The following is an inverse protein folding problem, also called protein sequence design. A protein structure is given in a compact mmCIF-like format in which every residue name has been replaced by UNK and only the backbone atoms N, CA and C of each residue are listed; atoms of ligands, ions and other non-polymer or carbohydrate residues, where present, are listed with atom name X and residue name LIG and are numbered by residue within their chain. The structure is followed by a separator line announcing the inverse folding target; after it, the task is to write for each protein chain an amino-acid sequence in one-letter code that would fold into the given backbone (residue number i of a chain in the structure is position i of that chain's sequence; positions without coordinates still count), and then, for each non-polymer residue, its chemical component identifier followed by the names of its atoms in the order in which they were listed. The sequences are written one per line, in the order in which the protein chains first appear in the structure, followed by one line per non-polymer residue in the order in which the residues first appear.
data_IF_239383939175
#
_entry.id   IF_239383939175
#
_cell.length_a   1.000
_cell.length_b   1.000
_cell.length_c   1.000
_cell.angle_alpha   90.00
_cell.angle_beta   90.00
_cell.angle_gamma   90.00
#
_symmetry.space_group_name_H-M   'P 1'
#
loop_
_entity.id
_entity.type
_entity.pdbx_description
1 polymer ?
#
# COMPACT_ATOMS: atom_id res chain seq x y z
N UNK A 1 0.67 8.82 -31.40
CA UNK A 1 0.00 8.44 -29.96
C UNK A 1 0.12 9.69 -29.04
N UNK A 2 1.48 10.09 -28.68
CA UNK A 2 1.72 11.38 -27.72
C UNK A 2 0.51 12.63 -27.90
N UNK A 3 0.87 13.11 -29.19
CA UNK A 3 -0.34 14.36 -29.33
C UNK A 3 -1.79 14.53 -29.53
N UNK A 4 -2.18 13.06 -29.63
CA UNK A 4 -3.51 12.37 -29.86
C UNK A 4 -4.06 12.53 -28.20
N UNK A 5 -3.18 11.92 -27.19
CA UNK A 5 -3.08 11.71 -25.94
C UNK A 5 -2.78 13.46 -24.98
N UNK A 6 -2.13 14.12 -25.37
CA UNK A 6 -2.15 15.08 -24.92
C UNK A 6 -3.59 16.01 -25.46
N UNK A 7 -3.92 16.28 -26.33
CA UNK A 7 -5.30 16.41 -26.64
C UNK A 7 -7.06 15.77 -26.01
N UNK A 8 -6.53 14.63 -25.86
CA UNK A 8 -7.34 14.00 -24.96
C UNK A 8 -7.28 14.67 -23.50
N UNK A 9 -6.48 14.65 -23.13
CA UNK A 9 -5.88 15.12 -21.74
C UNK A 9 -6.51 16.48 -21.11
N UNK A 10 -6.25 17.41 -22.38
CA UNK A 10 -6.66 18.73 -22.15
C UNK A 10 -8.48 18.74 -21.62
N UNK A 11 -9.32 18.14 -22.31
CA UNK A 11 -10.65 18.33 -22.20
C UNK A 11 -11.15 17.28 -21.10
N UNK A 12 -9.99 16.19 -20.92
CA UNK A 12 -10.96 14.69 -20.43
C UNK A 12 -10.02 14.44 -19.34
N UNK A 13 -8.57 14.43 -19.31
CA UNK A 13 -7.60 13.87 -18.23
C UNK A 13 -8.29 14.74 -16.98
N UNK A 14 -7.90 14.18 -15.55
CA UNK A 14 -7.91 14.25 -14.01
C UNK A 14 -6.88 15.79 -14.11
N UNK A 15 -7.51 16.67 -13.26
CA UNK A 15 -6.64 18.00 -13.05
C UNK A 15 -6.76 18.48 -11.55
N UNK A 16 -7.90 17.80 -11.05
CA UNK A 16 -8.62 18.08 -9.71
C UNK A 16 -7.56 17.31 -8.77
N UNK A 17 -6.63 16.28 -8.74
CA UNK A 17 -6.70 15.41 -7.66
C UNK A 17 -5.30 16.59 -6.65
N UNK A 18 -6.02 16.30 -5.45
CA UNK A 18 -4.82 16.60 -4.74
C UNK A 18 -3.46 17.00 -4.77
N UNK A 19 -2.87 15.85 -5.23
CA UNK A 19 -1.43 15.84 -5.13
C UNK A 19 -0.93 16.67 -6.83
N UNK A 20 -1.67 17.00 -7.38
CA UNK A 20 -1.44 17.79 -8.50
C UNK A 20 -1.60 19.30 -8.17
N UNK A 21 -2.39 19.52 -7.23
CA UNK A 21 -2.45 21.03 -6.25
C UNK A 21 -0.78 21.44 -6.22
N UNK A 22 -0.33 22.27 -6.78
CA UNK A 22 1.21 22.45 -6.31
C UNK A 22 2.07 21.45 -6.45
N UNK A 23 2.71 20.76 -7.47
CA UNK A 23 2.87 19.27 -7.66
C UNK A 23 4.75 19.04 -7.15
N UNK A 24 4.77 19.42 -5.69
CA UNK A 24 6.53 19.39 -5.56
C UNK A 24 6.51 17.92 -5.51
N UNK A 25 8.57 17.43 -5.35
CA UNK A 25 8.32 16.10 -5.09
C UNK A 25 8.03 15.27 -4.16
N UNK A 26 8.35 15.57 -3.14
CA UNK A 26 7.93 15.73 -2.10
C UNK A 26 6.01 14.89 -1.59
N UNK A 27 5.14 15.94 -2.53
CA UNK A 27 3.93 15.69 -2.56
C UNK A 27 3.96 14.80 -3.88
N UNK A 28 4.41 14.41 -4.98
CA UNK A 28 4.22 13.66 -5.88
C UNK A 28 4.58 11.95 -5.22
N UNK A 29 5.85 12.26 -4.74
CA UNK A 29 6.10 10.71 -4.45
C UNK A 29 5.61 10.45 -3.58
N UNK A 30 4.84 11.23 -2.22
CA UNK A 30 3.83 10.71 -0.85
C UNK A 30 2.64 9.95 -1.84
N UNK A 31 2.09 10.30 -3.10
CA UNK A 31 1.01 10.27 -3.71
C UNK A 31 1.24 9.26 -4.67
N UNK A 32 2.11 8.94 -5.49
CA UNK A 32 3.04 7.68 -5.92
C UNK A 32 2.97 6.43 -4.85
N UNK A 33 3.24 6.67 -4.20
CA UNK A 33 3.87 5.61 -3.20
C UNK A 33 2.39 5.18 -2.70
N UNK A 34 1.56 5.92 -1.94
CA UNK A 34 0.10 5.84 -1.90
C UNK A 34 -0.55 5.14 -2.89
N UNK A 35 -0.47 5.45 -4.11
CA UNK A 35 -0.98 4.96 -5.37
C UNK A 35 -1.50 3.12 -5.54
N UNK A 36 0.39 2.71 -5.29
CA UNK A 36 0.68 1.08 -6.35
C UNK A 36 0.05 0.78 -5.31
N UNK A 37 -0.93 0.09 -6.31
CA UNK A 37 -2.25 -1.00 -5.73
C UNK A 37 -3.42 -0.48 -5.15
N UNK A 38 -3.55 1.11 -5.04
CA UNK A 38 -4.47 1.28 -4.09
C UNK A 38 -5.33 2.50 -5.54
N UNK A 39 -6.54 2.44 -5.05
CA UNK A 39 -7.57 3.20 -6.17
C UNK A 39 -7.71 4.74 -5.66
N UNK A 40 -7.68 5.33 -6.46
CA UNK A 40 -7.35 6.96 -6.13
C UNK A 40 -8.32 7.37 -5.46
N UNK A 41 -9.74 7.06 -5.12
CA UNK A 41 -10.76 7.44 -4.74
C UNK A 41 -10.64 7.07 -2.94
N UNK A 42 -9.74 5.86 -2.96
CA UNK A 42 -9.29 5.39 -1.78
C UNK A 42 -7.93 6.14 -0.99
N UNK A 43 -6.81 6.81 -2.05
CA UNK A 43 -5.88 7.57 -1.51
C UNK A 43 -6.00 8.96 -1.22
N UNK A 44 -7.32 9.58 -1.68
CA UNK A 44 -7.63 10.99 -1.31
C UNK A 44 -7.26 11.52 -0.02
N UNK A 45 -8.79 11.24 0.69
CA UNK A 45 -8.65 11.48 2.28
C UNK A 45 -7.10 10.99 3.27
N UNK A 46 -6.24 9.63 2.88
CA UNK A 46 -5.31 9.15 3.06
C UNK A 46 -4.07 10.58 3.20
N UNK A 47 -4.43 10.72 1.92
CA UNK A 47 -3.22 11.81 1.59
C UNK A 47 -2.93 13.18 1.83
N UNK A 48 -4.74 13.62 1.91
CA UNK A 48 -5.13 14.84 2.70
C UNK A 48 -4.17 15.10 4.10
N UNK A 49 -4.65 13.59 4.96
CA UNK A 49 -4.89 13.77 6.38
C UNK A 49 -3.00 13.78 6.55
N UNK A 50 -2.25 12.72 5.70
CA UNK A 50 -0.51 12.65 5.90
C UNK A 50 -0.19 14.18 5.36
N UNK A 51 -0.78 14.70 4.40
CA UNK A 51 -0.37 15.99 4.25
C UNK A 51 0.11 17.13 5.08
N UNK A 52 -1.29 16.75 5.54
CA UNK A 52 -1.53 17.84 7.20
C UNK A 52 -0.75 17.62 8.26
N UNK A 53 -0.17 16.29 8.13
CA UNK A 53 0.98 16.23 9.52
C UNK A 53 1.73 16.26 9.05
N UNK A 54 2.35 16.06 7.94
CA UNK A 54 3.93 15.93 7.27
C UNK A 54 3.63 17.14 5.99
N UNK A 55 4.03 18.24 6.04
CA UNK A 55 4.08 19.18 5.27
C UNK A 55 5.38 19.34 4.05
N UNK A 56 6.44 18.36 4.90
CA UNK A 56 7.39 18.58 3.99
C UNK A 56 8.44 16.89 4.31
N UNK A 57 9.46 16.68 3.42
CA UNK A 57 10.49 15.68 3.85
C UNK A 57 10.68 15.74 5.32
N UNK A 58 11.43 17.01 5.65
CA UNK A 58 11.98 17.28 7.22
C UNK A 58 10.92 16.47 8.24
N UNK A 59 9.86 16.96 8.21
CA UNK A 59 8.91 16.96 9.27
C UNK A 59 8.21 15.05 9.31
N UNK A 60 8.27 14.50 8.33
CA UNK A 60 8.00 12.89 8.10
C UNK A 60 9.55 12.34 8.38
N UNK A 61 10.98 12.93 7.85
CA UNK A 61 12.34 12.21 8.74
C UNK A 61 12.36 12.14 10.17
N UNK A 62 11.81 12.91 11.12
CA UNK A 62 11.55 13.05 12.51
C UNK A 62 10.20 12.20 12.81
N UNK A 63 9.35 11.67 11.94
CA UNK A 63 8.27 11.09 12.59
C UNK A 63 8.68 9.86 13.24
N UNK A 64 7.68 9.22 14.49
CA UNK A 64 7.53 8.14 14.87
C UNK A 64 7.25 6.71 13.71
N UNK A 65 7.56 5.64 13.65
CA UNK A 65 6.89 4.53 13.31
C UNK A 65 5.50 4.63 13.70
N UNK A 66 5.45 4.42 14.60
CA UNK A 66 4.09 4.38 14.82
C UNK A 66 2.88 5.29 14.64
N UNK A 67 3.45 6.49 14.19
CA UNK A 67 3.01 7.47 13.73
C UNK A 67 2.32 8.06 12.25
N UNK A 68 3.40 7.03 11.59
CA UNK A 68 3.17 6.82 10.28
C UNK A 68 2.34 5.76 9.87
N UNK A 69 2.38 4.49 10.52
CA UNK A 69 1.67 3.61 10.23
C UNK A 69 -0.05 3.76 10.63
N UNK A 70 -0.25 4.62 12.09
CA UNK A 70 -1.35 4.94 12.14
C UNK A 70 -2.21 5.46 11.02
N UNK A 71 -1.28 6.49 10.63
CA UNK A 71 -2.26 7.49 9.29
C UNK A 71 -2.22 6.57 8.08
N UNK A 72 -1.69 5.57 7.86
CA UNK A 72 -1.21 4.56 6.73
C UNK A 72 -2.42 3.25 7.34
N UNK A 73 -3.07 3.36 8.17
CA UNK A 73 -4.03 1.64 8.52
C UNK A 73 -4.96 1.91 7.86
N UNK A 74 -5.45 0.69 7.27
CA UNK A 74 -6.46 0.66 5.98
C UNK A 74 -6.38 0.77 4.61
N UNK A 75 -4.92 1.66 3.90
CA UNK A 75 -4.31 1.48 2.94
C UNK A 75 -3.80 -0.05 2.69
N UNK A 76 -3.41 -0.63 3.58
CA UNK A 76 -2.54 -2.15 2.92
C UNK A 76 -0.78 -1.52 2.60
N UNK A 77 -0.74 -2.75 2.53
CA UNK A 77 1.03 -2.61 2.11
C UNK A 77 1.72 -2.17 2.78
N UNK A 78 1.88 -2.24 3.88
CA UNK A 78 2.37 -1.77 5.37
C UNK A 78 3.92 -1.44 4.86
N UNK A 79 4.30 -2.45 4.24
CA UNK A 79 6.25 -2.08 3.74
C UNK A 79 6.52 -0.97 2.93
N UNK A 80 5.48 0.01 2.19
CA UNK A 80 5.75 0.95 1.68
C UNK A 80 5.38 2.31 2.40
N UNK A 81 4.38 2.29 4.04
CA UNK A 81 4.75 3.18 5.10
C UNK A 81 6.10 3.62 5.18
N UNK A 82 6.94 2.29 5.60
CA UNK A 82 7.86 1.90 6.35
C UNK A 82 9.17 2.43 5.52
N UNK A 83 8.94 1.93 3.91
CA UNK A 83 10.02 2.69 3.47
C UNK A 83 9.74 4.05 3.06
N UNK A 84 8.86 4.85 3.00
CA UNK A 84 8.70 6.03 2.89
C UNK A 84 9.46 6.66 4.39
N UNK A 85 9.12 6.42 5.38
CA UNK A 85 9.66 7.02 6.34
C UNK A 85 11.25 6.60 6.03
N UNK A 86 11.62 5.64 5.82
CA UNK A 86 13.09 5.54 5.50
C UNK A 86 13.98 6.22 4.53
N UNK A 87 13.06 6.59 3.69
CA UNK A 87 13.70 7.25 2.56
C UNK A 87 13.42 8.66 2.74
N UNK A 88 12.32 9.30 3.50
CA UNK A 88 12.53 10.56 3.60
C UNK A 88 13.92 10.49 4.85
N UNK A 89 14.33 9.96 6.09
CA UNK A 89 15.05 9.72 6.97
C UNK A 89 16.59 9.98 5.60
N UNK A 90 16.83 8.93 4.67
CA UNK A 90 18.05 9.18 3.71
C UNK A 90 17.68 10.65 2.97
N UNK A 91 16.56 11.07 2.54
CA UNK A 91 16.41 12.61 1.89
C UNK A 91 17.30 13.09 2.89
N UNK A 92 17.39 13.40 4.17
CA UNK A 92 17.57 14.35 5.39
C UNK A 92 18.88 14.07 5.09
N UNK A 93 19.08 12.82 5.53
CA UNK A 93 20.88 12.58 6.25
C UNK A 93 21.80 12.38 4.77
N UNK A 94 21.56 12.29 3.69
CA UNK A 94 22.35 12.34 2.72
C UNK A 94 22.29 13.50 1.43
N UNK A 95 21.43 14.05 1.44
CA UNK A 95 20.88 15.47 0.50
C UNK A 95 20.62 16.56 1.00
N UNK A 96 20.41 16.73 2.40
CA UNK A 96 20.54 18.19 3.52
C UNK A 96 18.70 17.93 3.71
N UNK A 97 17.94 17.21 3.03
CA UNK A 97 16.64 17.43 3.07
C UNK A 97 15.39 17.74 1.63
N UNK A 98 16.74 18.17 1.09
CA UNK A 98 16.53 18.35 -0.58
C UNK A 98 16.20 17.46 -0.99
N UNK A 99 14.77 16.96 -2.26
CA UNK A 99 14.68 16.16 -2.91
C UNK A 99 15.71 15.80 -4.00
N UNK A 100 16.52 14.55 -4.22
CA UNK A 100 17.33 14.08 -4.97
C UNK A 100 17.03 14.79 -6.48
N UNK A 101 17.57 15.29 -7.50
CA UNK A 101 17.62 15.32 -8.73
C UNK A 101 17.68 14.57 -9.83
N UNK A 102 18.50 13.42 -9.68
CA UNK A 102 19.04 12.42 -10.69
C UNK A 102 18.01 11.23 -10.53
N UNK A 103 17.38 10.55 -11.47
CA UNK A 103 16.69 9.52 -11.45
C UNK A 103 17.09 8.13 -10.66
N UNK A 104 19.09 8.19 -10.77
CA UNK A 104 19.83 6.97 -9.92
C UNK A 104 19.45 7.43 -8.65
N UNK A 105 19.62 8.65 -8.03
CA UNK A 105 19.50 9.12 -7.09
C UNK A 105 18.32 9.01 -5.83
N UNK A 106 17.27 9.02 -6.79
CA UNK A 106 16.02 8.43 -6.80
C UNK A 106 15.46 7.69 -6.62
N UNK A 107 16.15 6.56 -7.26
CA UNK A 107 15.93 4.66 -7.38
C UNK A 107 16.71 4.33 -6.50
N UNK A 108 17.86 5.46 -6.07
CA UNK A 108 18.53 4.75 -4.88
C UNK A 108 17.47 5.25 -3.25
N UNK A 109 16.69 5.46 -3.15
CA UNK A 109 15.63 5.85 -1.88
C UNK A 109 15.48 4.11 -1.92
N UNK A 110 15.07 3.76 -0.73
CA UNK A 110 13.95 2.85 -0.11
C UNK A 110 12.70 3.03 -0.50
N UNK A 111 12.25 1.79 -1.44
CA UNK A 111 10.89 1.59 -1.95
C UNK A 111 10.52 2.12 -3.19
N UNK A 112 12.13 2.68 -4.03
CA UNK A 112 11.53 3.16 -5.26
C UNK A 112 11.99 2.56 -6.42
N UNK A 113 11.42 2.51 -7.32
CA UNK A 113 11.46 1.88 -8.32
C UNK A 113 11.54 2.69 -9.86
N UNK A 114 12.29 2.36 -10.62
CA UNK A 114 12.40 3.24 -11.45
C UNK A 114 11.29 4.05 -12.47
N UNK A 115 10.04 3.38 -12.48
CA UNK A 115 8.68 3.78 -12.81
C UNK A 115 8.12 5.09 -11.82
N UNK A 116 8.19 5.04 -10.56
CA UNK A 116 8.11 5.29 -9.11
C UNK A 116 8.80 6.64 -9.59
N UNK A 117 10.36 6.54 -9.96
CA UNK A 117 11.62 7.51 -10.32
C UNK A 117 10.96 7.99 -10.94
N UNK A 118 10.54 7.57 -11.62
CA UNK A 118 10.51 8.92 -12.91
C UNK A 118 9.31 9.01 -13.50
N UNK A 119 8.00 8.97 -12.85
CA UNK A 119 6.95 9.47 -12.45
C UNK A 119 6.84 10.69 -11.30
N UNK A 120 7.91 10.73 -10.20
CA UNK A 120 8.29 11.86 -9.67
C UNK A 120 9.11 12.92 -9.99
N UNK A 121 10.01 12.63 -11.02
CA UNK A 121 10.83 13.76 -11.48
C UNK A 121 10.02 13.64 -12.92
N UNK A 122 8.95 13.44 -13.60
CA UNK A 122 8.25 14.16 -14.69
C UNK A 122 6.77 14.94 -14.22
N UNK A 123 6.32 14.09 -13.30
CA UNK A 123 5.28 14.85 -13.20
C UNK A 123 5.56 16.20 -11.97
N UNK A 124 6.54 16.21 -11.48
CA UNK A 124 7.30 17.56 -10.30
C UNK A 124 8.13 18.47 -10.85
N UNK A 125 8.80 18.38 -11.75
CA UNK A 125 9.70 19.12 -12.70
C UNK A 125 10.39 18.98 -14.33
N UNK A 126 8.75 18.66 -15.02
CA UNK A 126 8.46 18.20 -16.31
C UNK A 126 9.57 17.59 -17.21
N UNK A 127 11.10 17.06 -16.31
CA UNK A 127 11.52 15.95 -16.65
C UNK A 127 11.50 14.68 -17.34
N UNK A 128 12.18 14.65 -18.87
CA UNK A 128 11.89 13.75 -19.66
C UNK A 128 12.47 12.37 -18.83
N UNK A 129 11.75 11.18 -18.70
CA UNK A 129 11.48 10.12 -18.15
C UNK A 129 10.30 9.22 -18.56
N UNK A 130 10.42 8.13 -18.97
CA UNK A 130 9.49 7.34 -19.22
C UNK A 130 8.69 6.60 -17.90
N UNK A 131 7.94 6.42 -18.16
CA UNK A 131 7.04 5.62 -16.93
C UNK A 131 6.60 4.15 -17.51
N UNK A 132 6.57 3.11 -16.58
CA UNK A 132 6.19 1.72 -16.71
C UNK A 132 5.44 1.02 -15.50
N UNK A 133 4.29 1.87 -15.02
CA UNK A 133 3.32 1.08 -13.79
C UNK A 133 2.31 0.50 -15.07
N UNK A 134 1.52 -0.18 -13.98
CA UNK A 134 0.77 -1.58 -14.45
C UNK A 134 -0.89 -0.77 -15.38
N UNK A 135 -0.97 -0.01 -15.35
CA UNK A 135 -1.85 1.25 -16.38
C UNK A 135 -1.13 1.16 -17.52
N UNK A 136 0.36 2.05 -17.52
CA UNK A 136 1.25 1.71 -18.63
C UNK A 136 1.19 0.56 -19.24
N UNK A 137 1.85 -0.18 -18.67
CA UNK A 137 2.11 -1.81 -19.26
C UNK A 137 0.72 -2.28 -19.73
N UNK A 138 -0.15 -1.99 -19.58
CA UNK A 138 -1.56 -2.30 -19.82
C UNK A 138 -2.11 -1.77 -21.66
N UNK A 139 -1.92 -0.48 -21.37
CA UNK A 139 -2.00 0.29 -22.56
C UNK A 139 -1.14 0.00 -23.77
N UNK A 140 0.12 -0.28 -23.40
CA UNK A 140 1.09 -0.35 -24.24
C UNK A 140 1.32 -1.65 -24.97
N UNK A 141 0.94 -2.56 -23.99
CA UNK A 141 0.42 -3.95 -24.66
C UNK A 141 -0.48 -4.32 -25.90
N UNK A 142 -1.29 -2.98 -25.25
CA UNK A 142 -2.61 -3.14 -26.26
C UNK A 142 -2.65 -2.68 -27.50
N UNK A 143 -1.94 -1.69 -27.24
CA UNK A 143 -1.86 -0.83 -28.26
C UNK A 143 -0.53 -0.94 -29.62
N UNK A 144 0.37 -1.86 -28.81
CA UNK A 144 1.49 -2.34 -29.89
C UNK A 144 1.33 -3.81 -30.18
N UNK A 145 0.44 -4.48 -29.77
CA UNK A 145 -0.26 -6.04 -29.35
C UNK A 145 1.01 -6.86 -29.02
N UNK A 146 1.34 -6.61 -27.61
CA UNK A 146 2.60 -6.71 -27.14
C UNK A 146 1.86 -8.07 -26.20
N UNK A 147 2.76 -9.29 -26.76
CA UNK A 147 1.92 -10.64 -26.06
C UNK A 147 2.90 -11.10 -24.53
N UNK A 148 2.33 -11.74 -24.38
CA UNK A 148 3.07 -12.36 -23.24
C UNK A 148 2.78 -11.27 -21.65
N UNK A 149 3.37 -12.12 -20.66
CA UNK A 149 3.16 -11.50 -19.03
C UNK A 149 3.97 -9.84 -18.71
N UNK A 150 3.69 -9.37 -18.94
CA UNK A 150 4.25 -7.60 -18.50
C UNK A 150 5.21 -7.77 -17.27
N UNK A 151 5.02 -9.18 -16.42
CA UNK A 151 6.48 -9.35 -15.86
C UNK A 151 7.51 -9.79 -15.69
N UNK A 152 7.34 -10.65 -17.11
CA UNK A 152 8.39 -11.30 -18.04
C UNK A 152 9.28 -10.40 -18.27
N UNK A 153 11.14 -10.84 -17.81
CA UNK A 153 12.18 -10.17 -18.11
C UNK A 153 11.89 -9.33 -19.60
N UNK A 154 11.52 -10.18 -20.55
CA UNK A 154 11.84 -9.83 -21.40
C UNK A 154 10.34 -9.26 -22.85
N UNK A 155 9.50 -9.24 -22.09
CA UNK A 155 8.10 -8.81 -22.24
C UNK A 155 7.69 -7.31 -21.59
N UNK A 156 8.83 -7.26 -20.15
CA UNK A 156 8.90 -5.63 -19.55
C UNK A 156 10.37 -5.20 -20.36
N UNK A 157 11.54 -5.77 -20.69
CA UNK A 157 12.39 -4.70 -22.15
C UNK A 157 11.41 -4.10 -22.78
N UNK A 158 11.38 -4.86 -23.24
CA UNK A 158 10.45 -4.15 -24.53
C UNK A 158 9.13 -3.29 -24.68
N UNK A 159 8.66 -3.45 -23.45
CA UNK A 159 7.55 -2.34 -23.05
C UNK A 159 8.04 -0.82 -22.61
N UNK A 160 9.82 -0.95 -21.88
CA UNK A 160 10.34 0.02 -21.56
C UNK A 160 10.69 0.42 -22.54
N UNK A 161 10.83 -0.09 -23.82
CA UNK A 161 11.60 0.27 -25.33
C UNK A 161 10.60 1.11 -25.49
N UNK A 162 9.30 0.99 -25.71
CA UNK A 162 7.84 1.29 -26.30
C UNK A 162 7.90 2.50 -25.29
N UNK A 163 7.58 2.67 -24.18
CA UNK A 163 7.79 3.36 -23.01
C UNK A 163 8.04 4.57 -23.47
N UNK A 164 9.79 4.60 -24.16
CA UNK A 164 10.85 5.24 -23.99
C UNK A 164 10.21 5.72 -25.47
N UNK A 165 9.80 5.29 -26.53
CA UNK A 165 9.52 5.72 -27.73
C UNK A 165 8.52 6.71 -27.31
N UNK A 166 7.40 6.29 -26.55
CA UNK A 166 6.62 7.23 -26.97
C UNK A 166 6.21 8.36 -25.87
N UNK A 167 7.20 8.48 -25.23
CA UNK A 167 7.67 9.76 -24.25
C UNK A 167 8.16 10.45 -24.76
N UNK A 168 7.25 11.93 -25.23
CA UNK A 168 7.72 13.38 -25.86
C UNK A 168 8.68 14.25 -25.28
N UNK A 169 9.70 14.89 -25.86
CA UNK A 169 10.35 15.91 -25.62
C UNK A 169 9.73 17.25 -25.24
N UNK A 170 8.12 17.44 -24.98
CA UNK A 170 7.69 18.83 -23.96
C UNK A 170 6.43 18.08 -24.00
N UNK A 171 5.88 19.22 -22.52
CA UNK A 171 4.99 18.35 -22.02
C UNK A 171 4.59 16.93 -21.53
N UNK A 172 5.95 16.72 -20.24
CA UNK A 172 6.52 15.61 -19.55
C UNK A 172 5.34 15.27 -18.96
N UNK A 173 5.53 16.07 -18.11
CA UNK A 173 3.89 16.00 -16.65
C UNK A 173 2.64 15.76 -17.15
N UNK A 174 2.74 16.72 -18.45
CA UNK A 174 0.96 16.33 -18.96
C UNK A 174 1.10 14.73 -19.35
N UNK A 175 1.87 14.50 -19.96
CA UNK A 175 2.06 13.12 -21.17
C UNK A 175 2.03 12.16 -20.30
N UNK A 176 2.78 11.95 -18.97
CA UNK A 176 2.55 11.35 -18.00
C UNK A 176 1.68 10.95 -16.86
N UNK A 177 0.64 12.25 -16.98
CA UNK A 177 -0.48 12.21 -16.14
C UNK A 177 -1.41 11.36 -17.16
N UNK A 178 -1.51 11.84 -18.42
CA UNK A 178 -2.60 11.14 -19.40
C UNK A 178 -2.48 9.72 -19.72
N UNK A 179 -1.14 9.10 -19.83
CA UNK A 179 -1.04 7.82 -20.10
C UNK A 179 -1.48 7.12 -19.16
N UNK A 180 -1.36 7.29 -17.53
CA UNK A 180 -1.87 6.71 -16.26
C UNK A 180 -3.44 7.00 -16.42
N UNK A 181 -3.93 8.36 -16.40
CA UNK A 181 -5.50 8.23 -16.87
C UNK A 181 -6.07 7.81 -17.27
N UNK A 182 -5.23 7.86 -18.75
CA UNK A 182 -6.15 6.86 -20.09
C UNK A 182 -6.42 5.19 -19.67
N UNK A 183 -5.25 5.13 -18.47
CA UNK A 183 -4.87 3.74 -18.19
C UNK A 183 -6.21 3.15 -17.52
N UNK A 184 -6.30 4.24 -16.22
CA UNK A 184 -7.14 4.11 -15.03
C UNK A 184 -8.53 4.32 -15.74
N UNK A 185 -9.03 5.02 -16.37
CA UNK A 185 -10.53 5.83 -16.73
C UNK A 185 -11.03 4.95 -17.99
N UNK A 186 -10.51 4.75 -19.17
CA UNK A 186 -10.76 4.79 -20.88
C UNK A 186 -10.27 2.89 -21.17
N UNK A 187 -8.91 2.72 -20.77
CA UNK A 187 -8.32 0.93 -21.28
C UNK A 187 -8.43 0.58 -20.15
N UNK A 188 -9.17 0.36 -19.32
CA UNK A 188 -9.22 -0.37 -17.79
C UNK A 188 -9.21 -1.97 -18.28
N UNK A 189 -8.79 -3.08 -17.54
CA UNK A 189 -8.83 -3.98 -17.07
C UNK A 189 -9.80 -4.69 -17.88
N UNK A 190 -11.23 -4.50 -17.02
CA UNK A 190 -11.81 -5.75 -17.77
C UNK A 190 -13.07 -5.32 -18.80
N UNK A 191 -13.19 -3.38 -19.00
CA UNK A 191 -14.09 -3.27 -20.09
C UNK A 191 -13.62 -1.80 -20.49
N UNK A 192 -12.50 -2.10 -21.69
CA UNK A 192 -11.65 -0.96 -21.95
C UNK A 192 -12.97 -0.63 -22.66
N UNK A 193 -12.91 1.10 -22.85
CA UNK A 193 -14.02 2.06 -23.64
C UNK A 193 -12.83 2.04 -24.50
N UNK A 194 -13.08 1.32 -25.73
CA UNK A 194 -12.36 1.65 -27.17
C UNK A 194 -12.54 2.34 -27.87
N UNK A 195 -14.47 2.96 -28.25
CA UNK A 195 -14.88 3.67 -28.93
C UNK A 195 -14.36 5.29 -28.67
N UNK A 196 -14.28 5.30 -27.17
CA UNK A 196 -13.97 6.34 -26.62
C UNK A 196 -12.37 7.16 -26.37
N UNK A 197 -11.60 5.67 -26.85
CA UNK A 197 -9.96 5.85 -26.30
C UNK A 197 -9.35 7.08 -27.61
N UNK A 198 -8.57 7.73 -27.07
CA UNK A 198 -7.84 8.47 -28.17
C UNK A 198 -6.88 8.41 -29.14
N UNK A 199 -6.42 6.87 -28.62
CA UNK A 199 -5.48 6.60 -29.66
C UNK A 199 -5.97 5.39 -30.06
N UNK A 200 -7.74 4.67 -30.29
CA UNK A 200 -8.02 3.88 -30.83
C UNK A 200 -7.57 3.38 -31.91
N UNK A 201 -7.53 4.77 -32.90
CA UNK A 201 -7.11 4.20 -34.50
C UNK A 201 -5.63 3.22 -34.74
N UNK A 202 -5.12 3.22 -33.92
CA UNK A 202 -3.64 2.71 -34.26
C UNK A 202 -3.79 1.48 -32.90
N UNK A 203 -4.74 1.12 -32.45
CA UNK A 203 -4.76 0.13 -31.07
C UNK A 203 -4.65 -1.37 -32.03
N UNK A 204 -3.86 -2.12 -31.80
CA UNK A 204 -3.63 -3.72 -32.43
C UNK A 204 -4.89 -4.79 -31.93
N UNK A 205 -4.67 -4.10 -30.57
CA UNK A 205 -5.42 -4.98 -29.64
C UNK A 205 -7.02 -4.80 -30.44
N UNK A 206 -7.56 -3.16 -30.17
CA UNK A 206 -8.31 -3.02 -30.90
C UNK A 206 -8.85 -3.53 -32.34
N UNK A 207 -8.13 -3.65 -33.08
CA UNK A 207 -8.29 -3.71 -34.57
C UNK A 207 -8.82 -5.82 -34.77
N UNK A 208 -7.65 -6.31 -33.90
CA UNK A 208 -7.87 -7.50 -33.95
C UNK A 208 -8.63 -8.13 -32.55
N UNK A 209 -9.64 -7.33 -32.02
CA UNK A 209 -10.43 -7.58 -30.57
C UNK A 209 -9.13 -8.65 -29.81
N UNK A 210 -8.40 -7.99 -29.48
CA UNK A 210 -7.14 -9.02 -28.19
C UNK A 210 -7.28 -8.33 -26.97
N UNK A 211 -8.49 -7.22 -26.68
CA UNK A 211 -8.33 -6.20 -24.99
C UNK A 211 -8.55 -7.14 -24.15
N UNK A 212 -9.13 -8.45 -24.35
CA UNK A 212 -9.42 -9.44 -23.03
C UNK A 212 -7.78 -10.22 -23.11
N UNK A 213 -7.39 -10.93 -24.31
CA UNK A 213 -6.16 -11.36 -23.66
C UNK A 213 -4.65 -10.63 -24.10
N UNK A 214 -4.71 -9.45 -23.90
CA UNK A 214 -3.86 -8.21 -23.85
C UNK A 214 -4.23 -7.61 -22.46
N UNK A 215 -2.77 -6.85 -21.70
CA UNK A 215 -1.46 -8.49 -21.67
C UNK A 215 -1.87 -9.73 -20.83
N UNK A 216 -1.17 -10.49 -21.64
CA UNK A 216 -1.65 -11.62 -21.08
C UNK A 216 -1.23 -11.80 -19.36
N UNK A 217 -2.34 -12.62 -18.74
CA UNK A 217 -2.43 -12.96 -17.29
C UNK A 217 -1.10 -13.02 -16.76
N UNK A 218 -0.86 -13.20 -15.11
CA UNK A 218 0.15 -13.36 -14.70
C UNK A 218 -0.22 -14.87 -14.24
N UNK A 219 0.59 -15.61 -14.31
CA UNK A 219 0.21 -16.93 -14.10
C UNK A 219 -0.04 -17.52 -12.91
N UNK A 220 -1.03 -18.37 -13.26
CA UNK A 220 -1.85 -18.51 -11.10
C UNK A 220 -0.96 -19.49 -10.83
N UNK A 221 -0.66 -18.89 -9.12
CA UNK A 221 0.12 -19.78 -8.10
C UNK A 221 -1.46 -19.92 -7.52
N UNK A 222 -1.27 -21.29 -6.95
CA UNK A 222 -1.54 -21.83 -5.76
C UNK A 222 -1.32 -20.93 -4.63
N UNK A 223 -2.44 -20.12 -3.95
CA UNK A 223 -2.36 -19.54 -2.67
C UNK A 223 -2.05 -20.53 -1.84
N UNK A 224 -0.92 -20.63 -0.76
CA UNK A 224 -1.16 -21.45 0.66
C UNK A 224 -2.31 -20.52 1.58
N UNK A 225 -2.47 -21.52 2.36
CA UNK A 225 -3.33 -21.19 3.78
C UNK A 225 -2.21 -21.32 4.85
N UNK A 226 -2.28 -20.10 5.60
CA UNK A 226 -1.80 -19.97 6.89
C UNK A 226 -3.02 -19.68 7.90
N UNK A 227 -2.76 -20.35 8.95
CA UNK A 227 -3.59 -20.79 10.25
C UNK A 227 -2.99 -20.06 11.82
N UNK A 228 -3.69 -19.37 12.58
CA UNK A 228 -2.73 -18.75 13.80
C UNK A 228 -3.83 -18.67 14.97
N UNK A 229 -3.41 -18.90 16.12
CA UNK A 229 -4.27 -18.60 16.90
C UNK A 229 -4.02 -16.94 17.38
N UNK A 230 -4.81 -16.32 17.46
CA UNK A 230 -4.47 -15.16 18.23
C UNK A 230 -5.11 -14.86 19.18
N UNK A 231 -4.26 -14.15 20.92
CA UNK A 231 -5.01 -14.57 21.69
C UNK A 231 -5.25 -13.02 22.29
N UNK A 232 -6.45 -12.99 22.24
CA UNK A 232 -7.41 -11.90 22.86
C UNK A 232 -7.50 -11.49 24.28
N UNK A 233 -6.37 -11.23 25.25
CA UNK A 233 -6.32 -10.71 26.29
C UNK A 233 -7.18 -9.49 26.76
N UNK A 234 -8.22 -9.41 27.48
CA UNK A 234 -8.99 -8.42 27.99
C UNK A 234 -8.55 -7.93 29.16
N UNK A 235 -8.48 -6.72 29.63
CA UNK A 235 -8.33 -6.56 31.37
C UNK A 235 -9.45 -4.99 31.31
N UNK A 236 -9.78 -5.04 32.69
CA UNK A 236 -10.82 -3.91 32.70
C UNK A 236 -11.55 -3.44 32.25
N UNK A 237 -12.60 -3.98 31.36
CA UNK A 237 -13.24 -3.78 30.74
C UNK A 237 -13.33 -3.40 29.38
N UNK A 238 -11.71 -2.54 29.26
CA UNK A 238 -11.56 -1.97 27.99
C UNK A 238 -10.24 -1.95 27.11
N UNK A 239 -9.69 -2.79 28.18
CA UNK A 239 -8.27 -2.76 27.15
C UNK A 239 -7.80 -4.18 26.78
N UNK A 240 -6.99 -4.03 25.61
CA UNK A 240 -6.54 -5.27 25.16
C UNK A 240 -5.33 -5.60 24.91
N UNK A 241 -4.61 -6.55 25.06
CA UNK A 241 -3.14 -6.49 24.85
C UNK A 241 -2.94 -6.73 23.51
N UNK A 242 -1.78 -6.11 23.39
CA UNK A 242 -0.87 -5.64 21.91
C UNK A 242 0.05 -5.98 21.79
N UNK A 243 0.93 -6.75 21.12
CA UNK A 243 1.98 -7.20 20.58
C UNK A 243 2.48 -6.55 19.88
N UNK A 244 3.98 -5.68 19.74
CA UNK A 244 4.65 -5.21 18.48
C UNK A 244 5.26 -6.80 17.66
N UNK A 245 4.96 -6.34 16.24
CA UNK A 245 5.25 -7.48 14.99
C UNK A 245 6.94 -6.96 15.15
N UNK A 246 7.69 -8.22 14.79
CA UNK A 246 9.06 -7.80 14.36
C UNK A 246 9.18 -6.88 13.34
N UNK A 247 10.13 -6.10 13.30
CA UNK A 247 10.29 -5.36 12.07
C UNK A 247 9.96 -5.67 9.98
N UNK A 248 10.14 -7.13 10.38
CA UNK A 248 10.16 -7.25 9.07
C UNK A 248 8.63 -8.69 9.04
N UNK A 249 8.59 -8.97 7.82
CA UNK A 249 7.56 -9.87 7.96
C UNK A 249 6.11 -9.45 7.96
N UNK A 250 5.41 -10.29 8.42
CA UNK A 250 3.64 -9.85 8.02
C UNK A 250 3.16 -8.84 8.96
N UNK A 251 3.17 -7.31 8.47
CA UNK A 251 2.52 -6.38 9.19
C UNK A 251 3.90 -6.04 9.93
N UNK A 252 5.20 -6.16 9.79
CA UNK A 252 6.11 -5.96 10.50
C UNK A 252 5.97 -4.31 10.99
N UNK A 253 6.40 -4.23 11.91
CA UNK A 253 6.78 -2.99 13.17
C UNK A 253 5.11 -2.69 13.73
N UNK A 254 4.17 -3.43 13.08
CA UNK A 254 2.48 -2.85 13.81
C UNK A 254 2.79 -3.47 14.97
N UNK A 255 1.12 -2.98 15.61
CA UNK A 255 0.72 -3.91 16.47
C UNK A 255 -0.21 -5.00 16.08
N UNK A 256 0.09 -6.29 16.54
CA UNK A 256 -0.89 -6.58 16.76
C UNK A 256 -1.39 -7.69 17.71
N UNK A 257 -1.63 -8.87 17.89
CA UNK A 257 -2.42 -9.68 18.98
C UNK A 257 -1.59 -10.39 18.71
N UNK A 258 -0.78 -10.96 20.44
CA UNK A 258 -0.34 -12.75 20.19
C UNK A 258 -0.51 -13.50 19.67
N UNK A 259 0.53 -13.92 18.91
CA UNK A 259 0.33 -15.05 17.52
C UNK A 259 0.79 -15.95 17.84
N UNK A 260 -0.17 -17.24 17.98
CA UNK A 260 0.76 -18.76 19.02
C UNK A 260 0.00 -20.08 16.99
N UNK A 261 0.96 -20.86 16.96
CA UNK A 261 0.91 -21.49 15.92
C UNK A 261 -0.55 -22.66 16.08
N UNK A 262 -0.71 -22.89 17.40
CA UNK A 262 -2.04 -23.98 17.47
C UNK A 262 -2.45 -23.78 19.07
N UNK A 263 -3.70 -23.90 19.16
CA UNK A 263 -4.27 -24.16 20.27
C UNK A 263 -4.11 -23.99 21.58
N UNK A 264 -3.47 -25.25 21.48
CA UNK A 264 -2.87 -25.95 22.95
C UNK A 264 -1.28 -24.66 23.01
N UNK A 265 -0.82 -24.38 22.12
CA UNK A 265 0.64 -22.83 22.26
C UNK A 265 -0.48 -22.01 23.01
N UNK A 266 -1.58 -21.26 22.42
CA UNK A 266 -2.05 -20.26 22.76
C UNK A 266 -2.45 -20.08 24.18
N UNK A 267 -3.30 -21.41 24.62
CA UNK A 267 -3.55 -21.57 26.13
C UNK A 267 -2.46 -21.95 26.82
N UNK A 268 -1.12 -22.36 26.49
CA UNK A 268 0.03 -22.25 27.37
C UNK A 268 0.60 -20.73 27.54
N UNK A 269 0.61 -19.85 26.30
CA UNK A 269 0.83 -18.68 26.07
C UNK A 269 -0.05 -17.77 27.43
N UNK A 270 -1.71 -18.18 27.46
CA UNK A 270 -1.93 -17.46 28.23
C UNK A 270 -1.19 -17.88 30.11
N UNK A 271 -1.52 -19.07 30.03
CA UNK A 271 -0.89 -20.15 31.53
C UNK A 271 -0.07 -18.86 31.97
N UNK A 272 1.36 -19.03 30.78
CA UNK A 272 2.89 -18.54 31.41
C UNK A 272 2.78 -16.64 31.48
N UNK A 273 1.76 -16.05 31.03
CA UNK A 273 2.02 -14.34 30.69
C UNK A 273 0.55 -13.69 30.90
N UNK A 274 -0.31 -14.75 31.52
CA UNK A 274 -1.68 -13.78 32.24
C UNK A 274 -1.99 -14.60 33.55
N UNK A 275 -1.45 -13.78 34.57
CA UNK A 275 -1.83 -14.46 35.99
C UNK A 275 -3.30 -13.83 36.29
N UNK A 276 -3.98 -14.94 36.76
CA UNK A 276 -5.22 -14.93 37.42
C UNK A 276 -6.55 -14.92 36.27
N UNK A 277 -6.43 -15.02 35.07
CA UNK A 277 -7.10 -15.37 34.08
C UNK A 277 -8.32 -16.32 33.53
N UNK A 278 -9.57 -16.19 33.24
CA UNK A 278 -10.27 -17.20 33.15
C UNK A 278 -9.53 -17.85 32.26
N UNK A 279 -10.59 -19.21 32.15
CA UNK A 279 -10.43 -20.29 31.12
C UNK A 279 -10.68 -19.26 29.33
N UNK A 280 -9.94 -19.41 28.89
CA UNK A 280 -9.77 -18.92 27.63
C UNK A 280 -10.91 -19.63 26.57
N UNK A 281 -11.87 -18.90 25.95
CA UNK A 281 -12.60 -18.99 24.50
C UNK A 281 -12.57 -18.77 23.28
N UNK A 282 -12.55 -19.79 23.09
CA UNK A 282 -12.79 -19.45 21.08
C UNK A 282 -13.66 -19.22 20.42
N UNK A 283 -13.13 -18.02 19.73
CA UNK A 283 -14.43 -16.88 19.12
C UNK A 283 -14.33 -17.03 17.31
N UNK A 284 -14.99 -16.55 16.80
CA UNK A 284 -15.24 -16.94 15.15
C UNK A 284 -14.32 -16.60 14.67
N UNK A 285 -13.25 -17.25 13.64
CA UNK A 285 -12.30 -17.03 13.15
C UNK A 285 -12.85 -16.07 11.57
N UNK A 286 -11.69 -15.21 11.40
CA UNK A 286 -11.83 -14.19 10.55
C UNK A 286 -10.65 -14.47 9.45
N UNK A 287 -11.30 -14.63 8.47
CA UNK A 287 -10.81 -15.13 6.56
C UNK A 287 -9.93 -13.57 6.53
N UNK A 288 -8.84 -13.36 6.18
CA UNK A 288 -8.17 -12.67 5.64
C UNK A 288 -7.33 -13.10 4.55
N UNK A 289 -7.45 -12.60 2.90
CA UNK A 289 -7.01 -13.02 1.35
C UNK A 289 -6.17 -12.19 1.08
N UNK A 290 -4.22 -12.33 1.29
CA UNK A 290 -3.47 -11.56 0.97
C UNK A 290 -3.42 -12.11 -0.46
N UNK A 291 -2.82 -11.02 -0.96
CA UNK A 291 -2.08 -11.19 -2.53
C UNK A 291 -1.44 -12.28 -3.08
N UNK A 292 -0.84 -13.21 -1.96
CA UNK A 292 0.33 -14.34 -1.99
C UNK A 292 -0.08 -15.56 -1.02
N UNK A 293 -0.84 -15.46 -0.03
CA UNK A 293 -1.72 -16.35 0.91
C UNK A 293 -2.77 -16.08 1.09
N UNK A 294 -4.05 -16.69 1.62
CA UNK A 294 -5.00 -16.81 2.33
C UNK A 294 -4.39 -17.11 3.84
N UNK A 295 -4.93 -16.27 4.93
CA UNK A 295 -4.95 -16.05 6.32
C UNK A 295 -6.32 -16.31 7.08
N UNK A 296 -6.27 -17.79 7.90
CA UNK A 296 -7.63 -17.83 8.70
C UNK A 296 -7.05 -17.91 10.25
N UNK A 297 -7.49 -16.46 10.84
CA UNK A 297 -6.92 -16.17 12.71
C UNK A 297 -8.25 -16.64 13.00
N UNK A 298 -7.50 -16.90 14.12
CA UNK A 298 -8.89 -18.19 15.09
C UNK A 298 -8.42 -16.97 16.61
N UNK A 299 -9.28 -16.14 17.10
CA UNK A 299 -9.63 -15.38 18.63
C UNK A 299 -9.36 -16.63 19.16
N UNK A 300 -8.62 -15.98 20.57
CA UNK A 300 -8.48 -17.12 21.61
C UNK A 300 -8.89 -16.25 22.95
N UNK A 301 -10.10 -15.42 23.27
CA UNK A 301 -10.61 -14.50 23.96
C UNK A 301 -10.50 -15.47 25.53
N UNK A 302 -9.76 -14.38 26.39
CA UNK A 302 -9.30 -14.34 27.79
C UNK A 302 -9.69 -12.90 28.13
N UNK A 303 -10.05 -13.01 29.51
CA UNK A 303 -10.17 -12.03 30.52
C UNK A 303 -9.01 -12.47 31.64
N UNK A 304 -8.37 -11.08 31.89
CA UNK A 304 -7.43 -11.08 32.70
C UNK A 304 -7.90 -10.70 34.17
N UNK A 305 -7.76 -11.07 35.50
CA UNK A 305 -8.09 -10.38 36.57
C UNK A 305 -7.08 -9.68 37.19
N UNK A 306 -5.64 -9.90 36.99
CA UNK A 306 -4.01 -9.62 37.76
C UNK A 306 -3.27 -8.83 36.74
N UNK A 307 -2.40 -7.88 37.01
CA UNK A 307 -1.35 -7.85 36.70
C UNK A 307 -0.39 -8.41 35.86
N UNK A 308 -0.43 -8.07 34.80
CA UNK A 308 0.32 -8.99 33.67
C UNK A 308 2.09 -9.10 34.51
N UNK A 309 2.54 -9.12 35.20
CA UNK A 309 3.88 -8.50 35.43
C UNK A 309 5.29 -9.79 34.51
N UNK A 310 4.81 -10.62 33.89
CA UNK A 310 5.32 -11.02 32.86
C UNK A 310 5.50 -9.89 31.74
N UNK A 311 4.94 -8.97 31.40
CA UNK A 311 4.65 -8.51 29.90
C UNK A 311 4.98 -6.73 30.23
N UNK A 312 6.20 -6.82 31.19
CA UNK A 312 6.65 -5.14 31.66
C UNK A 312 7.80 -5.23 29.97
N UNK A 313 8.04 -5.56 29.00
CA UNK A 313 8.50 -4.97 27.88
C UNK A 313 7.59 -3.86 27.48
N UNK A 314 7.45 -3.00 27.20
CA UNK A 314 6.52 -1.94 27.26
C UNK A 314 6.91 -1.27 25.25
N UNK A 315 7.64 -1.82 24.95
CA UNK A 315 8.51 -1.42 23.50
C UNK A 315 7.60 -2.48 22.83
N UNK A 316 7.62 -4.04 23.51
CA UNK A 316 7.02 -4.99 22.74
C UNK A 316 5.59 -5.37 23.11
N UNK A 317 5.49 -4.81 24.28
CA UNK A 317 3.84 -5.29 24.49
C UNK A 317 2.70 -4.30 25.02
N UNK A 318 1.72 -3.70 24.91
CA UNK A 318 1.06 -2.40 25.02
C UNK A 318 -0.51 -3.35 25.32
N UNK A 319 -1.14 -2.27 26.62
CA UNK A 319 -2.75 -2.63 26.94
C UNK A 319 -3.15 -1.24 26.33
N UNK A 320 -3.88 -1.70 25.28
CA UNK A 320 -4.26 -0.73 24.17
C UNK A 320 -5.94 -0.70 25.17
N UNK A 321 -6.22 0.75 25.19
CA UNK A 321 -7.71 1.30 25.88
C UNK A 321 -8.57 1.19 24.53
N UNK A 322 -9.55 0.66 24.25
CA UNK A 322 -10.57 0.69 23.24
C UNK A 322 -11.29 2.22 23.19
N UNK A 323 -11.57 2.46 24.26
CA UNK A 323 -12.15 3.98 24.66
C UNK A 323 -11.67 4.57 24.70
N UNK A 324 -10.18 5.07 24.57
CA UNK A 324 -9.48 5.85 24.20
C UNK A 324 -7.80 5.48 23.36
N UNK A 325 -8.66 4.73 22.42
CA UNK A 325 -7.64 4.57 21.34
C UNK A 325 -6.14 4.89 20.84
N UNK A 326 -4.66 4.80 21.51
CA UNK A 326 -3.68 5.44 21.22
C UNK A 326 -3.62 5.54 19.59
N UNK A 327 -3.00 6.55 19.29
CA UNK A 327 -2.10 6.53 17.49
C UNK A 327 -1.33 5.60 17.02
N UNK A 328 -1.36 4.27 17.38
CA UNK A 328 -0.63 3.19 16.57
C UNK A 328 -1.07 2.51 15.61
N UNK A 329 -0.43 1.63 14.89
CA UNK A 329 -0.62 1.22 13.81
C UNK A 329 -1.27 -0.47 13.62
N UNK A 330 -2.53 -0.30 13.61
CA UNK A 330 -3.13 -1.76 13.56
C UNK A 330 -3.34 -1.96 12.44
N UNK A 331 -3.35 -3.63 11.84
CA UNK A 331 -3.72 -4.08 10.64
C UNK A 331 -5.57 -4.10 10.68
N UNK A 332 -6.53 -3.71 9.24
CA UNK A 332 -7.70 -3.89 9.67
C UNK A 332 -7.91 -5.24 9.89
N UNK A 333 -7.21 -6.48 9.88
CA UNK A 333 -7.95 -7.75 10.88
C UNK A 333 -8.09 -7.53 12.15
N UNK A 334 -7.16 -7.09 12.43
CA UNK A 334 -6.37 -7.06 13.88
C UNK A 334 -7.11 -5.70 14.95
N UNK A 335 -7.98 -4.97 14.11
CA UNK A 335 -8.64 -3.29 14.63
C UNK A 335 -10.16 -4.75 14.99
N UNK A 336 -10.03 -5.40 13.75
CA UNK A 336 -11.48 -6.48 13.79
C UNK A 336 -11.48 -6.89 15.03
N UNK A 337 -10.65 -7.60 15.03
CA UNK A 337 -10.57 -8.48 16.30
C UNK A 337 -10.82 -7.63 17.79
N UNK A 338 -9.94 -6.58 17.83
CA UNK A 338 -9.75 -5.74 18.81
C UNK A 338 -11.20 -4.98 18.95
N UNK A 339 -11.69 -4.67 18.26
CA UNK A 339 -13.44 -4.19 18.16
C UNK A 339 -14.43 -5.40 18.59
N UNK A 340 -14.38 -6.62 18.30
CA UNK A 340 -14.86 -7.42 18.71
C UNK A 340 -14.79 -8.00 20.40
N UNK A 341 -13.40 -7.52 20.70
CA UNK A 341 -13.43 -7.71 22.45
C UNK A 341 -13.96 -6.77 23.08
N UNK A 342 -14.45 -5.24 22.82
CA UNK A 342 -14.98 -4.59 23.27
C UNK A 342 -16.35 -4.46 23.20
N UNK A 343 -16.76 -5.36 22.34
CA UNK A 343 -18.59 -6.01 22.54
C UNK A 343 -19.07 -6.66 23.02
N UNK A 344 -17.54 -7.86 23.30
CA UNK A 344 -17.44 -8.86 24.55
C UNK A 344 -17.13 -8.55 26.17
N UNK A 345 -17.22 -7.05 25.86
CA UNK A 345 -16.74 -6.79 27.56
C UNK A 345 -17.65 -6.33 27.85
N UNK A 346 -18.76 -5.27 26.88
CA UNK A 346 -20.09 -4.78 26.96
C UNK A 346 -21.06 -5.53 27.61
N UNK A 347 -21.19 -6.83 26.76
CA UNK A 347 -22.40 -7.69 27.07
C UNK A 347 -22.39 -8.38 29.00
N UNK A 348 -21.55 -7.73 29.66
CA UNK A 348 -21.24 -8.44 31.23
C UNK A 348 -21.24 -7.42 32.04
#
# INVERSE_FOLDING_TARGET
MAPQLLAWFETSGRKDLPWQRDPTPFRVWVSEIMLQQTQVATVVPYFEAFMRRFPDVRSLATAKLDEVLHLWSGLGYYARARNLLRAAQAVVARHGGEFPATLGEVMALPGIGRSTAAAILALSRDERHAILDGNVKRVLSRWFGVEGYPGEPAVERRLWMLAEACTPHARIAEYTQAIMDLGATVCSRARPACLLCPVNAGCVARAGNLQDRLPAPRPRAVRPRRQAWLVVAMRGGHKVLLERRPPSGLWGGMWGLPECPTRAHAEQWCREYLSGAHPPRAGEPLKHAFSHFDYDMRPLFVRCLGKAEALRDEERYRWYDVRQPARVGLPKPIATLVARAGEEMDDD
#
